data_IF_411006361502
#
_entry.id   IF_411006361502
#
_cell.length_a   1.000
_cell.length_b   1.000
_cell.length_c   1.000
_cell.angle_alpha   90.00
_cell.angle_beta   90.00
_cell.angle_gamma   90.00
#
_symmetry.space_group_name_H-M   'P 1'
#
loop_
_entity.id
_entity.type
_entity.pdbx_description
1 polymer ?
#
# COMPACT_ATOMS: atom_id res chain seq x y z
N UNK A 1 5.86 34.18 -17.56
CA UNK A 1 6.04 32.66 -17.16
C UNK A 1 6.99 31.94 -16.64
N UNK A 2 6.82 31.76 -15.23
CA UNK A 2 8.28 31.04 -14.79
C UNK A 2 8.45 29.84 -14.45
N UNK A 3 9.75 28.90 -15.75
CA UNK A 3 9.67 27.68 -15.97
C UNK A 3 9.73 27.29 -14.27
N UNK A 4 9.81 26.05 -13.86
CA UNK A 4 9.90 24.72 -13.00
C UNK A 4 10.98 24.92 -12.34
N UNK A 5 11.69 25.03 -11.15
CA UNK A 5 13.13 24.97 -11.38
C UNK A 5 13.71 24.15 -11.01
N UNK A 6 15.14 23.98 -11.32
CA UNK A 6 15.57 22.45 -11.34
C UNK A 6 15.27 21.49 -10.13
N UNK A 7 15.51 21.50 -9.02
CA UNK A 7 15.08 21.14 -7.75
C UNK A 7 13.44 20.78 -7.85
N UNK A 8 12.73 21.67 -8.04
CA UNK A 8 11.25 21.28 -8.29
C UNK A 8 10.76 20.27 -9.36
N UNK A 9 11.62 20.21 -9.94
CA UNK A 9 11.37 19.24 -11.72
C UNK A 9 12.16 17.69 -10.57
N UNK A 10 13.01 17.78 -9.46
CA UNK A 10 13.17 16.34 -9.21
C UNK A 10 12.81 16.25 -8.33
N UNK A 11 11.98 17.05 -7.53
CA UNK A 11 10.94 16.76 -6.52
C UNK A 11 9.71 15.86 -7.05
N UNK A 12 9.70 16.87 -7.89
CA UNK A 12 8.01 16.11 -8.41
C UNK A 12 8.25 14.15 -9.38
N UNK A 13 9.99 14.63 -9.75
CA UNK A 13 9.90 13.57 -10.79
C UNK A 13 9.83 12.20 -9.42
N UNK A 14 10.52 12.41 -8.29
CA UNK A 14 10.71 11.70 -7.35
C UNK A 14 9.35 11.66 -6.52
N UNK A 15 8.81 11.88 -6.68
CA UNK A 15 7.02 12.02 -5.89
C UNK A 15 6.88 10.57 -6.98
N UNK A 16 6.81 10.74 -8.16
CA UNK A 16 6.40 9.93 -9.20
C UNK A 16 7.03 8.66 -8.90
N UNK A 17 8.14 8.22 -9.10
CA UNK A 17 9.07 7.48 -8.96
C UNK A 17 7.99 6.76 -7.62
N UNK A 18 8.24 7.30 -6.56
CA UNK A 18 7.76 6.37 -5.26
C UNK A 18 6.62 6.12 -5.79
N UNK A 19 5.30 6.69 -6.10
CA UNK A 19 4.13 6.37 -6.68
C UNK A 19 3.94 5.33 -7.37
N UNK A 20 5.45 5.28 -8.27
CA UNK A 20 5.28 4.07 -9.33
C UNK A 20 5.97 2.69 -8.08
N UNK A 21 7.20 2.79 -6.98
CA UNK A 21 7.78 1.61 -6.49
C UNK A 21 6.40 1.20 -5.77
N UNK A 22 5.80 2.46 -4.89
CA UNK A 22 4.04 1.56 -3.77
C UNK A 22 3.39 1.08 -4.69
N UNK A 23 3.14 1.08 -6.19
CA UNK A 23 2.49 0.15 -6.48
C UNK A 23 2.89 -1.15 -6.57
N UNK A 24 4.47 -1.08 -7.01
CA UNK A 24 4.79 -2.49 -7.38
C UNK A 24 5.09 -3.27 -6.05
N UNK A 25 5.44 -2.31 -4.61
CA UNK A 25 5.41 -3.01 -3.06
C UNK A 25 3.90 -3.74 -2.88
N UNK A 26 2.68 -2.93 -2.81
CA UNK A 26 1.49 -3.40 -2.91
C UNK A 26 1.53 -4.69 -3.83
N UNK A 27 1.68 -4.52 -5.34
CA UNK A 27 1.43 -6.07 -5.79
C UNK A 27 1.95 -7.39 -5.66
N UNK A 28 3.14 -7.16 -4.53
CA UNK A 28 4.27 -7.90 -4.57
C UNK A 28 4.10 -8.45 -3.08
N UNK A 29 2.94 -7.65 -2.38
CA UNK A 29 2.32 -7.41 -0.87
C UNK A 29 3.29 -7.37 -0.01
N UNK A 30 4.75 -6.44 -0.27
CA UNK A 30 5.27 -6.02 0.81
C UNK A 30 4.75 -4.90 1.27
N UNK A 31 4.11 -5.05 2.29
CA UNK A 31 3.51 -4.19 3.11
C UNK A 31 3.98 -2.96 4.11
N UNK A 32 5.40 -4.07 4.19
CA UNK A 32 6.59 -3.19 5.50
C UNK A 32 7.33 -2.30 4.36
N UNK A 33 7.50 -2.70 3.22
CA UNK A 33 8.50 -1.86 1.99
C UNK A 33 7.15 -0.88 2.11
N UNK A 34 5.84 -0.55 1.45
CA UNK A 34 5.60 0.07 1.36
C UNK A 34 5.26 1.61 2.17
N UNK A 35 5.20 1.19 3.65
CA UNK A 35 4.79 2.01 4.82
C UNK A 35 5.79 3.14 4.80
N UNK A 36 7.40 2.54 4.20
CA UNK A 36 8.06 3.92 4.25
C UNK A 36 8.55 4.39 3.08
N UNK A 37 7.69 4.29 1.96
CA UNK A 37 7.58 4.45 0.23
C UNK A 37 6.42 5.87 0.77
N UNK A 38 5.47 5.45 1.60
CA UNK A 38 3.58 5.99 1.47
C UNK A 38 4.56 7.67 2.57
N UNK A 39 5.11 7.00 3.68
CA UNK A 39 5.51 8.27 4.22
C UNK A 39 6.65 9.36 4.09
N UNK A 40 7.33 8.80 2.86
CA UNK A 40 8.66 9.61 2.09
C UNK A 40 7.50 10.54 0.81
N UNK A 41 6.60 9.68 0.52
CA UNK A 41 5.93 10.53 -0.41
C UNK A 41 5.32 11.98 0.08
N UNK A 42 4.66 11.53 1.22
CA UNK A 42 3.48 12.53 1.82
C UNK A 42 4.40 13.47 2.32
N UNK A 43 5.81 13.32 3.28
CA UNK A 43 6.68 14.63 3.51
C UNK A 43 7.06 15.01 1.99
N UNK A 44 7.19 14.45 0.80
CA UNK A 44 7.91 15.60 -0.34
C UNK A 44 6.41 16.04 -0.69
N UNK A 45 5.54 15.25 -1.06
CA UNK A 45 4.25 16.31 -1.94
C UNK A 45 3.78 17.63 -0.59
N UNK A 46 3.78 17.41 0.71
CA UNK A 46 3.72 18.24 1.37
C UNK A 46 4.56 19.35 1.32
N UNK A 47 6.03 18.94 1.34
CA UNK A 47 6.99 20.26 0.71
C UNK A 47 6.79 20.92 -0.83
N UNK A 48 6.75 19.90 -1.53
CA UNK A 48 6.09 20.60 -3.04
C UNK A 48 5.39 21.64 -3.40
N UNK A 49 3.96 21.26 -2.42
CA UNK A 49 2.73 22.02 -2.25
C UNK A 49 2.84 22.74 -1.45
N UNK A 50 3.45 23.17 -0.30
CA UNK A 50 3.92 24.47 0.68
C UNK A 50 4.45 25.52 -0.55
N UNK A 51 5.44 24.75 -1.50
CA UNK A 51 5.90 26.50 -2.24
C UNK A 51 4.71 26.91 -2.66
N UNK A 52 4.67 28.00 -2.92
CA UNK A 52 3.71 29.09 -3.89
C UNK A 52 3.58 28.27 -4.93
N UNK A 53 3.23 27.64 -5.56
CA UNK A 53 3.16 27.05 -6.71
C UNK A 53 2.02 27.70 -7.47
N UNK A 54 2.08 28.83 -8.47
CA UNK A 54 1.11 29.74 -9.62
C UNK A 54 0.37 28.19 -10.23
N UNK A 55 -1.01 29.16 -10.33
CA UNK A 55 -2.22 28.07 -11.11
C UNK A 55 -1.66 27.34 -12.37
N UNK A 56 -0.99 27.77 -12.86
CA UNK A 56 -0.87 27.85 -14.25
C UNK A 56 0.37 26.14 -14.47
N UNK A 57 1.01 26.12 -13.31
CA UNK A 57 1.84 24.76 -13.11
C UNK A 57 0.82 23.73 -12.60
N UNK A 58 -0.48 23.90 -12.11
CA UNK A 58 -1.50 22.63 -12.20
C UNK A 58 -2.29 21.96 -13.52
N UNK A 59 -1.84 22.44 -14.09
CA UNK A 59 -2.49 22.32 -15.70
C UNK A 59 -1.50 21.32 -16.22
N UNK A 60 -0.39 21.70 -16.26
CA UNK A 60 0.71 20.91 -16.35
C UNK A 60 1.14 19.05 -15.92
N UNK A 61 0.70 19.72 -14.71
CA UNK A 61 0.91 18.16 -13.55
C UNK A 61 -0.37 17.27 -13.61
N UNK A 62 -1.71 17.47 -14.52
CA UNK A 62 -3.06 17.33 -14.38
C UNK A 62 -2.89 15.39 -14.88
N UNK A 63 -2.51 15.33 -15.60
CA UNK A 63 -2.49 13.98 -16.29
C UNK A 63 -1.58 12.94 -14.95
N UNK A 64 -0.33 13.94 -15.02
CA UNK A 64 0.72 12.92 -13.91
C UNK A 64 -0.10 13.34 -12.27
N UNK A 65 -0.96 13.94 -11.63
CA UNK A 65 -1.73 13.62 -10.36
C UNK A 65 -2.89 12.67 -10.62
N UNK A 66 -3.38 12.23 -11.96
CA UNK A 66 -4.17 11.50 -11.99
C UNK A 66 -3.53 10.23 -12.27
N UNK A 67 -2.73 10.01 -12.56
CA UNK A 67 -1.93 8.47 -12.14
C UNK A 67 -0.98 8.70 -11.15
N UNK A 68 -0.88 9.50 -10.08
CA UNK A 68 -0.90 8.84 -8.57
C UNK A 68 -1.98 8.67 -7.58
N UNK A 69 -3.27 9.51 -8.13
CA UNK A 69 -4.95 8.97 -8.11
C UNK A 69 -5.26 7.71 -8.11
N UNK A 70 -4.38 6.98 -9.52
CA UNK A 70 -5.40 5.80 -10.06
C UNK A 70 -3.78 4.76 -9.08
N UNK A 71 -2.90 5.04 -9.03
CA UNK A 71 -1.78 4.08 -8.41
C UNK A 71 -2.52 3.80 -6.91
N UNK A 72 -3.02 4.72 -6.35
CA UNK A 72 -3.07 5.11 -4.98
C UNK A 72 -4.74 4.17 -5.05
N UNK A 73 -5.77 4.38 -6.06
CA UNK A 73 -6.63 3.51 -6.12
C UNK A 73 -6.44 2.21 -5.62
N UNK A 74 -5.61 1.77 -7.21
CA UNK A 74 -4.61 0.40 -6.70
C UNK A 74 -4.75 -0.19 -5.57
N UNK A 75 -3.59 0.60 -4.98
CA UNK A 75 -3.04 0.06 -3.59
C UNK A 75 -4.23 -0.46 -2.71
N UNK A 76 -5.25 0.86 -2.62
CA UNK A 76 -6.35 0.45 -1.67
C UNK A 76 -7.07 -0.55 -1.80
N UNK A 77 -7.34 -0.80 -3.22
CA UNK A 77 -8.15 -2.44 -3.57
C UNK A 77 -7.41 -3.73 -3.52
N UNK A 78 -5.98 -3.70 -3.86
CA UNK A 78 -4.95 -4.53 -3.33
C UNK A 78 -4.57 -4.63 -2.00
N UNK A 79 -5.09 -3.81 -1.20
CA UNK A 79 -5.27 -4.10 0.26
C UNK A 79 -6.01 -4.30 1.09
N UNK A 80 -7.37 -4.08 0.55
CA UNK A 80 -8.90 -4.65 0.76
C UNK A 80 -8.96 -5.86 0.64
N UNK A 81 -7.89 -6.53 -0.74
CA UNK A 81 -8.05 -8.40 -1.12
C UNK A 81 -7.27 -8.87 -0.49
N UNK A 82 -6.43 -8.48 -0.17
CA UNK A 82 -5.01 -9.20 1.11
C UNK A 82 -5.88 -9.19 2.39
N UNK A 83 -6.53 -8.52 3.15
CA UNK A 83 -7.33 -8.42 3.93
C UNK A 83 -8.00 -9.12 4.14
N UNK A 84 -9.00 -9.65 2.76
CA UNK A 84 -9.80 -10.48 2.64
C UNK A 84 -9.40 -12.36 2.57
N UNK A 85 -8.28 -11.81 2.03
CA UNK A 85 -7.69 -13.11 1.75
C UNK A 85 -6.81 -13.81 3.30
N UNK A 86 -6.38 -12.84 4.24
CA UNK A 86 -6.21 -12.56 5.43
C UNK A 86 -7.20 -13.54 6.16
N UNK A 87 -8.18 -12.51 6.61
CA UNK A 87 -9.51 -13.65 6.92
C UNK A 87 -10.09 -14.69 6.73
N UNK A 88 -10.14 -15.28 5.74
CA UNK A 88 -9.98 -16.43 5.07
C UNK A 88 -9.23 -17.73 5.67
N UNK A 89 -8.21 -17.30 5.42
CA UNK A 89 -6.66 -18.18 5.92
C UNK A 89 -7.10 -18.32 7.55
N UNK A 90 -7.61 -17.57 8.32
CA UNK A 90 -7.56 -17.22 9.65
C UNK A 90 -9.14 -18.37 10.35
N UNK A 91 -10.06 -18.14 9.43
CA UNK A 91 -11.01 -18.76 9.72
C UNK A 91 -10.49 -20.51 9.35
N UNK A 92 -9.98 -20.73 8.15
CA UNK A 92 -9.34 -22.46 7.67
C UNK A 92 -8.34 -22.54 9.02
N UNK A 93 -7.10 -21.66 9.58
CA UNK A 93 -6.58 -21.99 10.39
C UNK A 93 -7.28 -22.41 11.59
N UNK A 94 -8.96 -21.53 12.00
CA UNK A 94 -9.04 -21.80 13.30
C UNK A 94 -9.90 -23.61 13.33
N UNK A 95 -10.31 -23.13 12.04
CA UNK A 95 -10.82 -24.63 12.27
C UNK A 95 -10.30 -26.46 12.01
N UNK A 96 -9.12 -25.97 11.42
CA UNK A 96 -7.81 -26.57 11.60
C UNK A 96 -7.74 -27.46 12.94
N UNK A 97 -7.55 -25.98 13.54
CA UNK A 97 -7.04 -26.70 15.15
C UNK A 97 -8.18 -26.78 15.63
N UNK A 98 -9.70 -26.98 15.60
CA UNK A 98 -10.57 -27.16 16.39
C UNK A 98 -10.59 -28.98 15.75
N UNK A 99 -10.08 -29.49 14.69
CA UNK A 99 -10.46 -30.42 14.58
C UNK A 99 -9.14 -31.09 14.83
N UNK A 100 -8.04 -31.08 15.04
CA UNK A 100 -6.34 -31.38 15.75
C UNK A 100 -7.16 -31.58 17.27
N UNK A 101 -7.55 -30.32 18.03
CA UNK A 101 -8.23 -30.60 19.49
C UNK A 101 -9.08 -31.72 19.79
N UNK A 102 -10.21 -31.91 18.90
CA UNK A 102 -11.10 -32.85 18.87
C UNK A 102 -10.38 -34.40 18.45
N UNK A 103 -9.48 -34.49 17.86
CA UNK A 103 -8.70 -35.93 17.70
C UNK A 103 -7.72 -36.05 18.90
N UNK A 104 -7.35 -35.14 19.25
CA UNK A 104 -6.29 -35.27 20.52
C UNK A 104 -7.01 -35.46 22.04
N UNK A 105 -8.58 -35.08 21.94
CA UNK A 105 -9.25 -35.38 22.87
C UNK A 105 -9.68 -36.69 22.75
N UNK A 106 -10.13 -37.02 21.65
CA UNK A 106 -10.82 -38.55 21.83
C UNK A 106 -9.52 -39.46 21.70
N UNK A 107 -8.38 -39.44 21.58
CA UNK A 107 -7.19 -40.26 21.96
C UNK A 107 -6.89 -40.33 23.34
N UNK A 108 -7.04 -39.53 23.98
CA UNK A 108 -6.79 -39.49 25.46
C UNK A 108 -7.60 -40.22 26.07
N UNK A 109 -9.65 -39.95 25.32
CA UNK A 109 -10.18 -40.78 25.95
C UNK A 109 -9.91 -42.14 25.90
N UNK A 110 -9.54 -42.96 24.29
CA UNK A 110 -9.39 -43.87 24.32
C UNK A 110 -7.71 -44.57 25.07
N UNK A 111 -6.87 -43.95 25.46
CA UNK A 111 -6.11 -44.04 26.20
C UNK A 111 -6.15 -44.47 28.01
N UNK A 112 -7.45 -43.91 28.19
CA UNK A 112 -7.86 -44.09 29.62
C UNK A 112 -8.81 -45.09 29.85
N UNK A 113 -9.30 -45.78 28.95
CA UNK A 113 -10.49 -47.03 28.79
C UNK A 113 -9.38 -48.02 28.89
#
# INVERSE_FOLDING_TARGET
MTSPTRLEQQQWSTILELSTRMLEQAETRDWQALEGLMTARDRLLKLYFTADAPASRSEALREQIAMIQENDRLIVELTKKNRELLEDELIRLKQARQVVSSYQQKLQRIQQD
#
